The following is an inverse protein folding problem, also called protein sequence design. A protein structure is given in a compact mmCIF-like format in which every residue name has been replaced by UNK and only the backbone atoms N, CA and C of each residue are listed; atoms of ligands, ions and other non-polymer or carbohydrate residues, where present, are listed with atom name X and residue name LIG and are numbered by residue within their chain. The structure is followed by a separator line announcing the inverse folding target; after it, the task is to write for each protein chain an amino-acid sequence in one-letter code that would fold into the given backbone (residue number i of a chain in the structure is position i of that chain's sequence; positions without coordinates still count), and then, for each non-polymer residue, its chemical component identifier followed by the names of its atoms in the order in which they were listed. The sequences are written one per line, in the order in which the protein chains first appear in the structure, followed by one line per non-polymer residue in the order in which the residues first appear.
data_IF_033670008986
#
_entry.id   IF_033670008986
#
_cell.length_a   1.000
_cell.length_b   1.000
_cell.length_c   1.000
_cell.angle_alpha   90.00
_cell.angle_beta   90.00
_cell.angle_gamma   90.00
#
_symmetry.space_group_name_H-M   'P 1'
#
loop_
_entity.id
_entity.type
_entity.pdbx_description
1 polymer ?
#
# COMPACT_ATOMS: atom_id res chain seq x y z
N UNK A 1 3.53 37.36 -13.27
CA UNK A 1 1.99 37.03 -12.83
C UNK A 1 1.94 35.70 -12.10
N UNK A 2 1.14 35.95 -11.29
CA UNK A 2 0.92 35.35 -9.81
C UNK A 2 0.15 33.93 -10.05
N UNK A 3 0.86 32.54 -10.40
CA UNK A 3 -0.21 31.65 -10.23
C UNK A 3 -0.78 31.23 -8.98
N UNK A 4 -0.70 31.63 -8.06
CA UNK A 4 -1.06 31.22 -6.69
C UNK A 4 -2.90 31.31 -6.47
N UNK A 5 -3.44 31.62 -7.48
CA UNK A 5 -5.42 32.13 -7.20
C UNK A 5 -6.37 31.17 -7.58
N UNK A 6 -5.83 29.71 -7.91
CA UNK A 6 -6.72 28.91 -8.55
C UNK A 6 -6.43 27.12 -8.27
N UNK A 7 -5.96 27.43 -7.22
CA UNK A 7 -5.47 25.82 -6.05
C UNK A 7 -6.60 25.12 -5.38
N UNK A 8 -7.52 23.78 -5.97
CA UNK A 8 -8.50 23.98 -5.57
C UNK A 8 -7.98 23.21 -3.81
N UNK A 9 -9.15 23.74 -2.96
CA UNK A 9 -9.15 22.99 -1.51
C UNK A 9 -9.05 21.06 -1.75
N UNK A 10 -9.46 20.48 -2.03
CA UNK A 10 -9.79 19.32 -2.13
C UNK A 10 -9.76 18.79 -3.10
N UNK A 11 -8.72 17.60 -3.41
CA UNK A 11 -8.68 16.45 -4.56
C UNK A 11 -9.48 15.67 -3.99
N UNK A 12 -10.36 15.40 -5.03
CA UNK A 12 -11.49 13.68 -4.78
C UNK A 12 -11.14 12.79 -5.85
N UNK A 13 -9.86 11.27 -5.34
CA UNK A 13 -9.70 10.62 -6.57
C UNK A 13 -10.11 9.36 -6.12
N UNK A 14 -10.82 9.29 -7.21
CA UNK A 14 -11.54 7.77 -7.31
C UNK A 14 -10.87 6.98 -8.55
N UNK A 15 -10.30 5.47 -8.23
CA UNK A 15 -10.04 4.82 -9.36
C UNK A 15 -11.40 3.88 -9.40
N UNK A 16 -11.64 3.76 -10.66
CA UNK A 16 -12.59 3.56 -11.42
C UNK A 16 -12.06 2.20 -12.42
N UNK A 17 -13.27 0.51 -12.40
CA UNK A 17 -12.84 -0.36 -13.00
C UNK A 17 -13.97 -0.86 -13.26
N UNK A 18 -14.64 -0.91 -14.43
CA UNK A 18 -16.14 -1.51 -14.77
C UNK A 18 -17.31 -1.31 -13.67
N UNK A 19 -17.21 0.20 -13.77
CA UNK A 19 -18.30 0.31 -12.34
C UNK A 19 -19.36 1.64 -13.42
N UNK A 20 -20.04 0.90 -14.47
CA UNK A 20 -20.87 1.92 -15.57
C UNK A 20 -22.01 2.21 -14.39
N UNK A 21 -22.79 1.15 -13.64
CA UNK A 21 -24.03 1.20 -12.93
C UNK A 21 -23.94 2.63 -11.95
N UNK A 22 -22.32 2.69 -11.23
CA UNK A 22 -22.25 3.46 -10.24
C UNK A 22 -21.43 5.00 -10.46
N UNK A 23 -20.73 5.38 -11.40
CA UNK A 23 -19.94 6.23 -11.68
C UNK A 23 -20.64 7.52 -11.25
N UNK A 24 -22.02 7.95 -12.02
CA UNK A 24 -22.60 8.59 -12.52
C UNK A 24 -23.62 8.99 -11.38
N UNK A 25 -23.75 8.12 -10.13
CA UNK A 25 -24.66 8.88 -8.52
C UNK A 25 -23.29 8.90 -8.20
N UNK A 26 -22.21 8.20 -7.96
CA UNK A 26 -21.36 8.54 -7.02
C UNK A 26 -20.68 9.76 -7.28
N UNK A 27 -20.20 10.67 -8.53
CA UNK A 27 -19.52 11.67 -9.38
C UNK A 27 -20.71 13.27 -8.78
N UNK A 28 -22.09 12.49 -8.41
CA UNK A 28 -23.24 13.55 -8.19
C UNK A 28 -23.10 13.81 -6.77
N UNK A 29 -23.08 12.57 -6.15
CA UNK A 29 -22.77 12.26 -4.20
C UNK A 29 -21.68 13.59 -3.87
N UNK A 30 -20.26 13.19 -4.63
CA UNK A 30 -19.07 13.91 -4.66
C UNK A 30 -19.62 15.20 -4.58
N UNK A 31 -19.84 15.43 -5.70
CA UNK A 31 -20.38 16.93 -5.95
C UNK A 31 -21.25 17.81 -4.48
N UNK A 32 -22.09 16.94 -4.52
CA UNK A 32 -23.13 17.43 -3.31
C UNK A 32 -22.35 17.67 -2.02
N UNK A 33 -21.67 16.25 -1.73
CA UNK A 33 -20.95 16.62 -0.67
C UNK A 33 -19.55 17.96 -0.48
N UNK A 34 -19.22 18.00 -1.60
CA UNK A 34 -18.08 19.06 -1.76
C UNK A 34 -18.66 20.70 -1.43
N UNK A 35 -19.73 20.50 -2.91
CA UNK A 35 -20.94 21.73 -2.57
C UNK A 35 -21.31 22.35 -1.21
N UNK A 36 -21.27 21.57 0.04
CA UNK A 36 -21.81 21.60 1.22
C UNK A 36 -21.17 22.22 1.86
N UNK A 37 -19.56 21.74 2.03
CA UNK A 37 -18.39 22.90 2.54
C UNK A 37 -18.18 23.63 1.98
N UNK A 38 -18.63 24.27 1.11
CA UNK A 38 -18.10 25.79 1.08
C UNK A 38 -16.71 26.37 0.44
N UNK A 39 -15.87 24.86 -0.29
CA UNK A 39 -14.49 25.04 -0.16
C UNK A 39 -14.31 24.33 -1.70
N UNK A 40 -13.57 25.19 -2.53
CA UNK A 40 -12.65 24.90 -3.78
C UNK A 40 -12.68 23.32 -3.74
N UNK A 41 -12.93 22.25 -4.84
CA UNK A 41 -12.50 21.48 -5.01
C UNK A 41 -12.10 20.76 -6.70
N UNK A 42 -11.78 20.05 -6.68
CA UNK A 42 -11.43 18.64 -8.11
C UNK A 42 -11.75 17.37 -7.79
N UNK A 43 -12.91 16.96 -8.74
CA UNK A 43 -12.64 15.53 -8.70
C UNK A 43 -11.75 14.71 -10.06
N UNK A 44 -11.22 13.83 -9.65
CA UNK A 44 -10.83 12.89 -10.33
C UNK A 44 -10.63 11.68 -10.33
N UNK A 45 -11.56 11.02 -11.56
CA UNK A 45 -11.52 9.38 -11.79
C UNK A 45 -10.45 9.30 -12.44
N UNK A 46 -10.09 7.96 -11.66
CA UNK A 46 -9.01 7.50 -13.28
C UNK A 46 -9.78 6.49 -13.49
N UNK A 47 -9.69 5.84 -14.67
CA UNK A 47 -10.35 4.68 -15.53
C UNK A 47 -9.22 3.33 -15.49
N UNK A 48 -9.15 2.39 -14.44
CA UNK A 48 -8.22 1.46 -14.78
C UNK A 48 -8.49 0.35 -15.77
N UNK A 49 -8.31 1.01 -16.82
CA UNK A 49 -8.98 0.49 -18.29
C UNK A 49 -10.47 -0.79 -18.81
N UNK A 50 -11.15 -0.22 -18.24
CA UNK A 50 -12.68 -0.28 -17.72
C UNK A 50 -13.25 -1.06 -19.54
N UNK A 51 -13.85 -1.99 -19.18
CA UNK A 51 -14.36 -2.59 -20.54
C UNK A 51 -15.74 -2.27 -21.12
N UNK A 52 -16.62 -1.49 -19.94
CA UNK A 52 -18.09 -1.18 -20.01
C UNK A 52 -18.01 0.07 -20.38
N UNK A 53 -19.26 0.57 -20.51
CA UNK A 53 -19.88 1.89 -20.81
C UNK A 53 -19.17 3.10 -19.48
N UNK A 54 -18.38 2.61 -18.61
CA UNK A 54 -17.82 3.04 -17.82
C UNK A 54 -16.92 4.42 -17.96
N UNK A 55 -16.08 4.31 -19.17
CA UNK A 55 -15.61 5.35 -19.39
C UNK A 55 -16.62 6.26 -20.61
N UNK A 56 -17.42 5.97 -21.34
CA UNK A 56 -18.07 6.45 -21.90
C UNK A 56 -19.04 7.90 -20.78
N UNK A 57 -19.38 7.02 -20.04
CA UNK A 57 -20.50 7.98 -18.88
C UNK A 57 -19.36 8.64 -17.92
N UNK A 58 -18.62 8.57 -17.72
CA UNK A 58 -16.87 9.46 -16.97
C UNK A 58 -17.11 10.71 -17.65
N UNK A 59 -16.79 10.70 -19.50
CA UNK A 59 -16.53 11.43 -20.16
C UNK A 59 -17.72 12.72 -20.60
N UNK A 60 -19.06 12.12 -20.02
CA UNK A 60 -20.45 12.99 -19.68
C UNK A 60 -20.10 14.11 -19.02
N UNK A 61 -19.83 13.42 -17.49
CA UNK A 61 -19.82 14.64 -16.25
C UNK A 61 -19.00 15.50 -15.89
N UNK A 62 -19.28 16.54 -15.46
CA UNK A 62 -19.12 17.66 -15.17
C UNK A 62 -19.27 17.93 -13.76
N UNK A 63 -18.44 18.80 -12.72
CA UNK A 63 -16.75 19.03 -13.17
C UNK A 63 -16.11 17.98 -12.95
N UNK A 64 -15.05 17.07 -13.61
CA UNK A 64 -14.28 15.84 -13.49
C UNK A 64 -13.24 16.18 -14.38
N UNK A 65 -11.90 15.73 -13.46
CA UNK A 65 -11.00 15.51 -13.99
C UNK A 65 -10.99 14.02 -14.28
N UNK A 66 -10.70 13.15 -16.05
CA UNK A 66 -10.64 11.95 -15.85
C UNK A 66 -9.56 11.74 -16.52
N UNK A 67 -8.55 10.48 -15.94
CA UNK A 67 -7.95 9.98 -16.51
C UNK A 67 -8.25 8.75 -16.92
N UNK A 68 -7.16 7.81 -17.73
CA UNK A 68 -7.74 7.20 -18.48
C UNK A 68 -6.22 6.40 -19.00
N UNK A 69 -6.31 4.82 -18.34
CA UNK A 69 -5.08 4.37 -18.32
C UNK A 69 -4.90 3.70 -19.90
N UNK A 70 -3.96 3.24 -20.07
CA UNK A 70 -3.93 2.04 -21.29
C UNK A 70 -4.47 1.15 -21.29
N UNK A 71 -4.43 0.14 -20.37
CA UNK A 71 -5.18 -0.60 -19.95
C UNK A 71 -5.33 -1.00 -18.12
N UNK A 72 -5.92 -2.14 -17.73
CA UNK A 72 -5.33 -2.22 -15.97
C UNK A 72 -4.17 -2.80 -15.57
N UNK A 73 -3.98 -1.70 -15.19
CA UNK A 73 -2.40 -1.67 -14.26
C UNK A 73 -2.76 -1.79 -12.43
N UNK A 74 -4.52 -1.89 -12.38
CA UNK A 74 -4.59 -1.89 -10.94
C UNK A 74 -4.77 -1.12 -10.04
N UNK A 75 -5.45 -1.02 -9.05
CA UNK A 75 -5.89 -0.08 -8.40
C UNK A 75 -4.76 0.57 -7.65
N UNK A 76 -3.25 0.47 -6.90
CA UNK A 76 -2.48 1.07 -6.60
C UNK A 76 -2.16 1.91 -7.84
N UNK A 77 -1.66 1.79 -8.98
CA UNK A 77 -1.64 2.79 -10.11
C UNK A 77 -2.29 3.71 -10.60
N UNK A 78 -3.55 3.30 -10.23
CA UNK A 78 -4.78 4.23 -10.72
C UNK A 78 -4.83 5.50 -9.66
N UNK A 79 -4.57 4.67 -7.87
CA UNK A 79 -4.03 5.71 -6.89
C UNK A 79 -2.95 6.47 -7.16
N UNK A 80 -2.18 6.27 -7.74
CA UNK A 80 -0.63 6.98 -7.50
C UNK A 80 -0.85 7.82 -8.91
N UNK A 81 -1.62 7.29 -10.33
CA UNK A 81 -1.82 8.48 -10.89
C UNK A 81 -2.63 9.50 -10.37
N UNK A 82 -3.54 9.09 -9.78
CA UNK A 82 -4.88 10.11 -9.05
C UNK A 82 -4.07 11.50 -8.59
N UNK A 83 -3.04 11.26 -7.26
CA UNK A 83 -2.36 11.52 -6.46
C UNK A 83 -1.29 12.16 -7.19
N UNK A 84 -0.35 12.31 -8.51
CA UNK A 84 0.52 12.89 -9.39
C UNK A 84 -0.23 13.83 -9.88
N UNK A 85 -1.96 13.39 -10.05
CA UNK A 85 -2.34 15.05 -10.64
C UNK A 85 -2.90 15.59 -10.04
N UNK A 86 -3.39 15.73 -8.56
CA UNK A 86 -4.42 16.12 -7.73
C UNK A 86 -3.53 17.52 -7.37
N UNK A 87 -4.19 18.64 -7.09
CA UNK A 87 -4.11 20.21 -7.03
C UNK A 87 -4.11 20.47 -5.78
N UNK A 88 -5.49 20.02 -4.97
CA UNK A 88 -5.67 20.38 -3.87
C UNK A 88 -4.84 19.86 -2.63
N UNK A 89 -4.96 21.00 -1.63
CA UNK A 89 -4.44 21.18 -0.16
C UNK A 89 -4.11 19.35 0.32
N UNK A 90 -5.49 19.30 0.28
CA UNK A 90 -5.97 17.86 0.99
C UNK A 90 -6.48 17.06 -0.29
N UNK A 91 -6.28 15.77 -0.21
CA UNK A 91 -6.64 14.81 -1.00
C UNK A 91 -7.51 13.18 -0.32
N UNK A 92 -8.65 13.42 -1.03
CA UNK A 92 -9.50 12.01 -0.11
C UNK A 92 -9.74 11.37 -1.14
N UNK A 93 -9.47 9.91 -0.77
CA UNK A 93 -9.49 8.50 -1.43
C UNK A 93 -11.21 7.60 -1.47
N UNK A 94 -11.68 7.54 -2.38
CA UNK A 94 -12.74 6.72 -1.97
C UNK A 94 -12.91 5.31 -3.32
N UNK A 95 -13.45 4.63 -2.87
CA UNK A 95 -13.73 3.68 -4.14
C UNK A 95 -14.93 4.08 -5.29
N UNK A 96 -14.67 3.45 -6.29
CA UNK A 96 -15.94 4.24 -7.29
C UNK A 96 -17.16 2.84 -6.96
N UNK A 97 -17.35 1.98 -5.39
CA UNK A 97 -18.28 0.91 -6.31
C UNK A 97 -19.44 1.71 -5.26
N UNK A 98 -19.95 2.80 -4.83
CA UNK A 98 -20.86 3.22 -3.86
C UNK A 98 -21.07 2.58 -2.30
N UNK A 99 -19.62 2.22 -1.93
CA UNK A 99 -19.97 1.46 -0.96
C UNK A 99 -19.40 2.50 0.22
N UNK A 100 -18.57 3.47 -0.31
CA UNK A 100 -17.92 5.12 0.88
C UNK A 100 -19.46 5.90 0.44
N UNK A 101 -19.56 6.76 1.82
CA UNK A 101 -20.31 7.82 1.74
C UNK A 101 -19.38 8.90 1.66
N UNK A 102 -19.84 9.35 0.75
CA UNK A 102 -18.68 11.16 0.53
C UNK A 102 -19.53 12.21 1.69
N UNK A 103 -20.76 11.98 2.14
CA UNK A 103 -21.40 12.82 3.23
C UNK A 103 -20.34 12.40 4.48
N UNK A 104 -19.21 11.64 4.38
CA UNK A 104 -18.75 11.97 5.91
C UNK A 104 -16.88 12.37 5.17
N UNK A 105 -17.03 13.40 4.42
CA UNK A 105 -15.94 13.99 4.12
C UNK A 105 -15.45 15.22 4.84
N UNK A 106 -16.77 16.00 5.52
CA UNK A 106 -16.63 16.81 6.73
C UNK A 106 -15.59 15.90 7.50
N UNK A 107 -16.69 15.03 8.02
CA UNK A 107 -15.74 14.60 9.38
C UNK A 107 -14.07 14.09 8.90
N UNK A 108 -13.57 14.08 7.87
CA UNK A 108 -12.58 13.34 7.75
C UNK A 108 -11.36 14.84 8.00
N UNK A 109 -12.14 15.62 7.63
CA UNK A 109 -12.06 17.04 7.52
C UNK A 109 -11.40 17.88 8.90
N UNK A 110 -12.68 17.46 9.25
CA UNK A 110 -12.48 18.06 10.76
C UNK A 110 -11.61 16.82 11.62
N UNK A 111 -11.24 16.09 11.33
CA UNK A 111 -9.85 15.15 12.25
C UNK A 111 -8.56 16.26 11.72
N UNK A 112 -8.69 16.07 10.25
CA UNK A 112 -6.94 16.85 9.59
C UNK A 112 -6.86 18.34 10.52
N UNK A 113 -8.10 19.12 10.70
CA UNK A 113 -7.79 20.51 11.28
C UNK A 113 -7.26 20.01 13.10
N UNK A 114 -7.32 19.12 13.57
CA UNK A 114 -6.94 18.84 14.68
C UNK A 114 -4.89 18.32 14.46
N UNK A 115 -4.97 18.54 13.35
CA UNK A 115 -3.06 18.78 13.48
C UNK A 115 -2.69 17.13 12.76
N UNK A 116 -3.39 16.31 12.46
CA UNK A 116 -3.38 15.04 11.56
C UNK A 116 -2.98 15.49 10.05
N UNK A 117 -2.09 14.16 9.89
CA UNK A 117 -1.46 14.50 8.26
C UNK A 117 -2.39 13.10 7.32
N UNK A 118 -2.91 12.23 8.34
CA UNK A 118 -3.70 11.46 7.62
C UNK A 118 -4.34 10.79 8.11
N UNK A 119 -6.05 11.02 7.56
CA UNK A 119 -7.20 10.47 8.64
C UNK A 119 -8.20 9.29 7.64
N UNK A 120 -8.05 8.09 8.67
CA UNK A 120 -8.63 7.02 7.80
C UNK A 120 -9.75 6.64 8.16
N UNK A 121 -10.93 6.08 7.52
CA UNK A 121 -12.12 5.75 7.53
C UNK A 121 -12.01 4.70 8.36
N UNK A 122 -12.72 4.24 8.96
CA UNK A 122 -13.27 2.89 9.94
C UNK A 122 -14.86 2.15 9.94
N UNK A 123 -14.70 1.18 9.31
CA UNK A 123 -15.97 0.68 9.12
C UNK A 123 -16.00 -0.15 10.22
N UNK A 124 -16.86 0.46 10.99
CA UNK A 124 -17.21 0.33 12.63
C UNK A 124 -18.15 -1.21 12.66
N UNK A 125 -19.63 -1.36 11.51
CA UNK A 125 -20.59 -2.18 11.04
C UNK A 125 -20.43 -2.98 10.09
N UNK A 126 -19.22 -3.34 10.03
CA UNK A 126 -18.69 -4.39 9.24
C UNK A 126 -19.75 -6.01 8.57
N UNK A 127 -20.80 -5.97 8.03
CA UNK A 127 -21.85 -7.52 7.88
C UNK A 127 -20.48 -8.94 6.89
N UNK A 128 -19.63 -9.01 7.14
CA UNK A 128 -19.07 -10.00 6.92
C UNK A 128 -19.65 -11.61 7.66
N UNK A 129 -19.44 -12.38 6.53
CA UNK A 129 -19.65 -13.87 6.75
C UNK A 129 -18.11 -14.16 7.87
N UNK A 130 -18.94 -15.04 8.75
CA UNK A 130 -17.60 -15.93 10.12
C UNK A 130 -16.43 -16.33 9.30
N UNK A 131 -16.13 -17.12 8.21
CA UNK A 131 -15.37 -17.14 7.81
C UNK A 131 -14.08 -16.22 7.34
N UNK A 132 -15.01 -15.10 6.62
CA UNK A 132 -13.79 -13.75 6.32
C UNK A 132 -13.52 -12.81 7.90
N UNK A 133 -15.02 -13.37 9.09
CA UNK A 133 -13.90 -12.38 10.18
C UNK A 133 -12.73 -13.31 10.79
N UNK A 134 -12.49 -14.56 10.92
CA UNK A 134 -11.59 -15.31 11.35
C UNK A 134 -10.53 -14.58 10.42
N UNK A 135 -10.61 -14.83 9.51
CA UNK A 135 -9.40 -14.46 8.02
C UNK A 135 -8.82 -13.12 8.70
N UNK A 136 -9.52 -11.92 8.39
CA UNK A 136 -9.42 -10.60 9.15
C UNK A 136 -9.20 -10.57 10.07
N UNK A 137 -9.55 -11.27 11.34
CA UNK A 137 -8.66 -11.30 12.65
C UNK A 137 -7.28 -11.59 12.97
N UNK A 138 -6.97 -12.72 12.00
CA UNK A 138 -5.89 -12.81 11.95
C UNK A 138 -4.65 -11.50 10.94
N UNK A 139 -5.05 -11.43 10.25
CA UNK A 139 -4.49 -10.67 9.19
C UNK A 139 -4.43 -9.54 10.40
N UNK A 140 -5.22 -8.86 10.94
CA UNK A 140 -5.36 -7.51 11.59
C UNK A 140 -4.37 -7.71 12.81
N UNK A 141 -3.94 -9.07 13.22
CA UNK A 141 -3.61 -9.19 14.51
C UNK A 141 -1.93 -9.35 14.20
N UNK A 142 -1.67 -10.09 13.12
CA UNK A 142 -0.42 -10.16 12.42
C UNK A 142 -0.17 -8.73 11.97
N UNK A 143 -0.83 -7.97 11.29
CA UNK A 143 -0.66 -6.63 10.97
C UNK A 143 -0.49 -5.66 12.35
N UNK A 144 -1.18 -5.72 13.01
CA UNK A 144 -0.66 -5.05 14.92
C UNK A 144 0.70 -5.39 15.17
N UNK A 145 0.88 -6.49 15.19
CA UNK A 145 2.75 -6.93 15.24
C UNK A 145 3.55 -6.51 14.50
N UNK A 146 3.35 -6.87 13.23
CA UNK A 146 4.62 -6.22 12.03
C UNK A 146 4.61 -4.47 12.22
N UNK A 147 3.33 -4.27 11.56
CA UNK A 147 3.22 -2.90 10.89
C UNK A 147 3.23 -1.89 12.10
N UNK A 148 2.17 -1.87 13.03
CA UNK A 148 1.71 -0.93 14.22
C UNK A 148 1.87 0.40 13.71
N UNK A 149 0.37 0.09 12.33
CA UNK A 149 0.20 1.49 12.24
C UNK A 149 -1.07 2.02 12.78
N UNK A 150 -1.43 1.46 14.18
CA UNK A 150 -2.86 2.17 14.69
C UNK A 150 -3.83 2.53 14.15
N UNK A 151 -4.33 1.36 12.96
CA UNK A 151 -5.28 1.40 12.56
C UNK A 151 -6.24 0.46 12.40
N UNK A 152 -6.93 0.51 12.84
CA UNK A 152 -8.03 -1.02 13.26
C UNK A 152 -8.93 -1.01 11.53
N UNK A 153 -8.98 -0.31 10.50
CA UNK A 153 -9.29 -0.89 9.02
C UNK A 153 -8.54 -0.21 7.85
N UNK A 154 -7.74 -1.00 7.51
CA UNK A 154 -6.58 -0.20 6.57
C UNK A 154 -7.33 -0.41 5.04
N UNK A 155 -8.40 -1.37 5.51
CA UNK A 155 -9.21 -1.45 4.03
C UNK A 155 -9.97 -0.59 3.45
N UNK A 156 -9.96 0.04 4.46
CA UNK A 156 -11.19 1.52 4.36
C UNK A 156 -10.23 1.92 3.06
N UNK A 157 -11.22 2.37 1.56
CA UNK A 157 -10.39 3.28 0.93
C UNK A 157 -10.98 4.52 0.88
N UNK A 158 -12.14 5.23 1.82
CA UNK A 158 -12.42 6.37 2.14
C UNK A 158 -11.26 6.78 3.46
N UNK A 159 -10.34 8.17 2.50
CA UNK A 159 -9.43 8.18 3.57
C UNK A 159 -8.92 9.92 3.20
N UNK A 160 -8.44 11.11 4.17
CA UNK A 160 -7.89 12.36 4.06
C UNK A 160 -6.78 12.10 4.39
N UNK A 161 -5.72 12.73 3.04
CA UNK A 161 -4.45 12.93 3.49
C UNK A 161 -4.05 14.56 2.94
N UNK A 162 -2.67 14.71 3.69
CA UNK A 162 -2.37 16.78 3.28
C UNK A 162 -1.72 15.99 1.90
N UNK A 163 -1.79 16.59 0.55
CA UNK A 163 -0.68 16.41 0.17
C UNK A 163 0.67 15.83 -0.47
N UNK A 164 1.40 16.76 0.51
CA UNK A 164 2.72 16.78 0.97
C UNK A 164 3.18 15.21 1.24
N UNK A 165 2.23 14.18 2.11
CA UNK A 165 2.73 12.50 1.95
C UNK A 165 2.52 12.26 0.90
N UNK A 166 2.25 12.32 -0.09
CA UNK A 166 2.85 11.98 -1.65
C UNK A 166 4.18 12.60 -2.37
N UNK A 167 4.73 13.57 -1.48
CA UNK A 167 6.02 13.96 -2.19
C UNK A 167 7.14 12.36 -2.09
N UNK A 168 7.55 12.13 -3.08
CA UNK A 168 8.51 11.06 -2.97
C UNK A 168 8.09 9.95 -2.75
N UNK A 169 6.92 9.58 -2.73
CA UNK A 169 6.22 8.46 -2.66
C UNK A 169 6.02 7.57 -3.67
N UNK A 170 6.83 6.62 -4.01
CA UNK A 170 6.35 5.79 -4.77
C UNK A 170 5.87 4.93 -4.79
N UNK A 171 4.21 4.07 -4.82
CA UNK A 171 3.23 3.47 -4.90
C UNK A 171 3.63 2.17 -6.15
N UNK A 172 3.70 0.26 -5.41
CA UNK A 172 3.47 -0.16 -6.27
C UNK A 172 2.96 -1.66 -6.02
N UNK A 173 2.47 -2.63 -6.26
CA UNK A 173 2.02 -3.95 -5.96
C UNK A 173 0.50 -3.42 -5.32
N UNK A 174 -0.05 -3.86 -4.07
CA UNK A 174 -1.20 -3.78 -3.07
C UNK A 174 -0.90 -2.39 -1.76
N UNK A 175 0.43 -1.58 -2.93
CA UNK A 175 0.52 -1.00 -1.29
C UNK A 175 -0.54 0.44 -0.86
N UNK A 176 -1.58 0.53 -2.12
CA UNK A 176 -2.57 1.77 -1.38
C UNK A 176 -3.64 1.19 -0.10
N UNK A 177 -3.56 -0.04 0.39
CA UNK A 177 -3.85 -0.39 1.39
C UNK A 177 -3.07 0.12 2.57
N UNK A 178 -1.82 0.05 2.52
CA UNK A 178 -0.62 0.38 3.53
C UNK A 178 -0.47 1.78 3.40
N UNK A 179 -0.99 2.83 2.78
CA UNK A 179 -0.29 4.09 2.64
C UNK A 179 -0.68 4.74 3.72
N UNK A 180 -1.22 4.76 4.65
CA UNK A 180 -1.28 5.43 5.88
C UNK A 180 -0.12 4.93 6.70
N UNK A 181 0.09 3.24 7.10
CA UNK A 181 1.12 2.65 7.64
C UNK A 181 2.62 3.63 7.17
N UNK A 182 2.49 3.58 6.00
CA UNK A 182 4.42 3.92 5.43
C UNK A 182 4.57 5.27 5.62
N UNK A 183 3.72 6.34 5.52
CA UNK A 183 3.47 7.46 6.04
C UNK A 183 3.54 7.58 7.17
N UNK A 184 2.74 6.89 8.25
CA UNK A 184 3.59 6.87 10.03
C UNK A 184 4.94 6.32 10.28
N UNK A 185 5.48 5.61 9.25
CA UNK A 185 6.74 4.94 9.23
C UNK A 185 7.44 6.23 8.82
N UNK A 186 7.44 7.02 8.23
CA UNK A 186 7.65 8.52 7.40
C UNK A 186 7.82 10.01 8.72
N UNK A 187 7.07 9.71 9.74
CA UNK A 187 6.70 10.29 10.44
C UNK A 187 5.81 11.05 10.71
N UNK A 188 4.78 11.32 9.97
CA UNK A 188 3.09 11.95 9.70
C UNK A 188 2.46 11.17 10.91
N UNK A 189 1.66 12.15 11.13
CA UNK A 189 0.40 11.85 12.62
C UNK A 189 -0.69 10.97 11.71
N UNK A 190 -0.98 10.06 11.87
CA UNK A 190 -1.89 9.39 11.72
C UNK A 190 -3.35 9.06 12.62
N UNK A 191 -4.41 9.37 12.10
CA UNK A 191 -5.47 8.85 12.86
C UNK A 191 -6.84 8.18 12.27
N UNK A 192 -8.11 8.12 12.99
CA UNK A 192 -8.73 6.88 12.39
C UNK A 192 -10.53 7.56 12.91
N UNK A 193 -11.25 7.41 12.01
CA UNK A 193 -12.97 8.13 12.67
C UNK A 193 -13.18 7.34 11.55
N UNK A 194 -14.74 6.78 12.61
CA UNK A 194 -15.73 6.07 12.25
C UNK A 194 -16.77 6.77 10.96
N UNK A 195 -16.48 5.55 9.79
CA UNK A 195 -17.55 5.94 8.87
C UNK A 195 -18.39 5.30 8.30
N UNK A 196 -19.70 5.52 7.47
CA UNK A 196 -20.65 4.60 7.46
C UNK A 196 -20.17 3.59 5.93
N UNK A 197 -20.72 2.54 5.75
CA UNK A 197 -20.43 1.45 5.28
C UNK A 197 -21.92 0.75 4.25
N UNK A 198 -22.37 1.23 2.89
CA UNK A 198 -23.39 0.55 2.27
C UNK A 198 -22.75 -0.64 1.52
N UNK A 199 -24.10 -1.03 1.60
CA UNK A 199 -23.81 -2.80 0.64
C UNK A 199 -23.96 -2.33 -0.61
N UNK A 200 -22.95 -2.65 -1.52
CA UNK A 200 -22.72 -2.57 -2.89
C UNK A 200 -24.17 -2.54 -3.66
N UNK A 201 -24.20 -2.19 -4.59
CA UNK A 201 -25.34 -1.88 -5.14
C UNK A 201 -25.48 -2.41 -6.49
N UNK A 202 -24.47 -2.09 -7.83
CA UNK A 202 -23.89 -3.14 -8.39
C UNK A 202 -22.64 -3.56 -8.61
N UNK A 203 -22.53 -4.91 -9.14
CA UNK A 203 -21.90 -5.49 -9.57
C UNK A 203 -21.31 -6.73 -8.50
N UNK A 204 -20.30 -7.66 -9.01
CA UNK A 204 -19.96 -9.16 -8.48
C UNK A 204 -19.14 -8.54 -7.82
N UNK A 205 -18.47 -9.32 -6.08
CA UNK A 205 -17.83 -9.28 -5.15
C UNK A 205 -16.18 -10.08 -6.04
N UNK A 206 -15.06 -9.47 -6.63
CA UNK A 206 -13.86 -9.47 -7.21
C UNK A 206 -13.26 -10.18 -6.21
N UNK A 207 -13.65 -10.69 -4.77
CA UNK A 207 -13.18 -11.53 -3.45
C UNK A 207 -12.57 -12.71 -3.91
N UNK A 208 -11.19 -13.03 -3.95
CA UNK A 208 -10.58 -14.57 -3.73
C UNK A 208 -9.58 -14.80 -3.02
N UNK A 209 -9.41 -16.06 -2.54
CA UNK A 209 -8.55 -16.22 -1.35
C UNK A 209 -7.30 -16.68 -1.58
N UNK A 210 -6.72 -15.87 -3.03
CA UNK A 210 -5.48 -15.40 -3.67
C UNK A 210 -4.99 -14.09 -3.29
N UNK A 211 -6.16 -13.37 -3.11
CA UNK A 211 -6.23 -11.94 -2.57
C UNK A 211 -5.36 -11.91 -1.13
N UNK A 212 -5.84 -13.22 -0.10
CA UNK A 212 -5.47 -13.30 0.91
C UNK A 212 -3.50 -13.63 1.07
N UNK A 213 -3.09 -13.86 0.31
CA UNK A 213 -2.07 -14.57 0.41
C UNK A 213 -0.81 -13.28 -0.36
N UNK A 214 -1.27 -13.07 -1.13
CA UNK A 214 -1.17 -11.37 -1.90
C UNK A 214 -0.82 -10.22 -0.56
N UNK A 215 -2.03 -10.31 0.10
CA UNK A 215 -1.78 -9.32 1.40
C UNK A 215 -1.46 -9.73 2.12
N UNK A 216 -0.77 -11.05 2.55
CA UNK A 216 0.08 -11.52 3.58
C UNK A 216 1.73 -10.99 2.94
N UNK A 217 1.86 -11.36 1.71
CA UNK A 217 3.24 -11.31 0.90
C UNK A 217 3.59 -9.51 0.99
N UNK A 218 2.43 -8.70 0.90
CA UNK A 218 2.55 -7.49 1.03
C UNK A 218 2.53 -6.98 2.43
N UNK A 219 1.87 -7.38 3.55
CA UNK A 219 2.54 -6.86 4.80
C UNK A 219 3.93 -7.10 4.97
N UNK A 220 4.37 -8.35 5.09
CA UNK A 220 5.74 -8.78 5.12
C UNK A 220 6.62 -8.15 4.57
N UNK A 221 6.52 -7.67 3.07
CA UNK A 221 6.74 -6.35 2.67
C UNK A 221 6.84 -5.12 3.60
N UNK A 222 5.71 -4.82 3.92
CA UNK A 222 5.38 -3.21 4.26
C UNK A 222 6.58 -3.45 5.51
N UNK A 223 6.63 -4.78 6.37
CA UNK A 223 6.81 -4.66 7.68
C UNK A 223 8.84 -4.51 7.52
N UNK A 224 9.34 -5.62 6.22
CA UNK A 224 10.74 -5.35 6.19
C UNK A 224 11.37 -3.79 5.72
N UNK A 225 10.52 -3.05 4.89
CA UNK A 225 10.52 -1.53 4.50
C UNK A 225 10.51 -1.06 6.02
N UNK A 226 9.77 -1.22 6.79
CA UNK A 226 9.63 -0.43 7.88
C UNK A 226 11.08 -0.40 8.94
N UNK A 227 11.31 -1.92 9.01
CA UNK A 227 12.15 -2.20 9.71
C UNK A 227 13.56 -2.07 9.48
N UNK A 228 14.33 -2.34 7.77
CA UNK A 228 15.61 -2.67 7.18
C UNK A 228 15.32 -1.99 5.81
N UNK A 229 14.62 -0.71 5.78
CA UNK A 229 14.36 -0.50 4.54
C UNK A 229 15.62 0.75 4.63
N UNK A 230 16.36 1.06 5.10
CA UNK A 230 17.58 1.73 5.39
C UNK A 230 18.78 1.02 5.86
N UNK A 231 18.38 -0.52 6.59
CA UNK A 231 19.93 -0.97 6.54
C UNK A 231 19.58 -2.58 6.38
N UNK A 232 19.35 -3.08 5.20
CA UNK A 232 18.97 -4.48 5.08
C UNK A 232 20.04 -5.04 5.42
N UNK A 233 21.73 -4.68 5.16
CA UNK A 233 22.55 -5.36 5.57
C UNK A 233 22.60 -6.10 7.03
N UNK A 234 22.06 -5.82 8.09
CA UNK A 234 22.03 -5.54 9.01
C UNK A 234 21.19 -7.42 9.19
N UNK A 235 19.78 -7.03 8.67
CA UNK A 235 19.64 -8.37 8.87
C UNK A 235 19.89 -9.76 8.13
N UNK A 236 20.35 -9.69 7.01
CA UNK A 236 20.44 -10.90 6.18
C UNK A 236 22.23 -11.26 6.27
N UNK A 237 23.00 -9.97 6.35
CA UNK A 237 24.23 -9.85 6.78
C UNK A 237 25.22 -10.50 8.17
N UNK A 238 23.67 -10.10 9.24
CA UNK A 238 23.63 -10.63 10.38
C UNK A 238 23.72 -11.90 10.62
N UNK A 239 22.98 -12.23 10.25
CA UNK A 239 21.78 -13.95 9.63
C UNK A 239 23.13 -14.59 9.40
N UNK A 240 23.45 -14.33 8.37
CA UNK A 240 24.50 -14.66 7.61
C UNK A 240 26.10 -15.63 8.25
N UNK A 241 26.34 -14.25 8.61
CA UNK A 241 27.87 -14.08 9.94
C UNK A 241 26.89 -15.36 10.44
N UNK A 242 25.75 -15.04 11.78
CA UNK A 242 25.76 -15.85 12.32
C UNK A 242 25.55 -16.97 12.30
N UNK A 243 25.28 -17.86 11.14
CA UNK A 243 25.25 -19.23 10.18
C UNK A 243 26.37 -19.45 9.73
N UNK A 244 26.97 -18.71 9.06
CA UNK A 244 28.27 -18.69 9.04
C UNK A 244 29.23 -19.04 10.14
N UNK A 245 29.14 -18.49 11.17
CA UNK A 245 30.06 -18.91 12.44
C UNK A 245 29.72 -20.07 13.29
N UNK A 246 27.89 -20.70 13.21
CA UNK A 246 27.80 -21.71 13.31
C UNK A 246 28.72 -23.47 12.53
N UNK A 247 28.27 -22.74 11.11
CA UNK A 247 29.11 -24.05 11.00
C UNK A 247 30.62 -23.72 10.88
N UNK A 248 31.33 -22.81 11.03
CA UNK A 248 32.99 -22.61 11.33
C UNK A 248 32.68 -23.66 12.62
N UNK A 249 32.69 -23.41 13.72
CA UNK A 249 32.47 -23.37 14.93
C UNK A 249 31.85 -25.31 14.90
N UNK A 250 31.09 -26.02 14.25
CA UNK A 250 31.44 -26.96 13.92
C UNK A 250 32.33 -27.64 12.96
N UNK A 251 32.65 -26.86 12.02
CA UNK A 251 33.64 -27.55 11.21
C UNK A 251 34.96 -27.78 12.15
N UNK A 252 35.35 -26.77 12.92
CA UNK A 252 36.41 -26.66 13.92
C UNK A 252 36.32 -28.21 14.86
N UNK A 253 35.13 -28.06 15.35
CA UNK A 253 34.97 -29.39 16.55
C UNK A 253 34.81 -30.70 15.66
N UNK A 254 34.61 -30.43 14.60
CA UNK A 254 34.86 -32.09 14.06
C UNK A 254 36.51 -32.51 13.57
N UNK A 255 37.29 -31.53 13.01
CA UNK A 255 38.37 -31.58 13.08
C UNK A 255 39.52 -31.75 14.28
N UNK A 256 38.54 -30.80 15.01
CA UNK A 256 39.49 -31.46 16.69
C UNK A 256 39.15 -32.93 16.95
N UNK A 257 37.95 -33.29 16.65
CA UNK A 257 37.70 -34.40 16.91
C UNK A 257 38.14 -35.81 15.99
N UNK A 258 38.36 -35.57 14.91
CA UNK A 258 39.45 -36.42 13.87
C UNK A 258 40.62 -36.61 14.71
N UNK A 259 41.53 -35.34 15.21
CA UNK A 259 42.97 -35.58 15.26
C UNK A 259 42.75 -35.87 16.62
N UNK A 260 42.03 -35.72 18.00
CA UNK A 260 42.30 -35.97 18.96
C UNK A 260 41.97 -37.06 19.64
N UNK A 261 40.91 -37.25 18.64
CA UNK A 261 39.67 -38.28 19.48
C UNK A 261 39.40 -39.54 18.14
N UNK A 262 40.14 -39.52 17.23
CA UNK A 262 39.88 -40.64 16.19
C UNK A 262 38.68 -40.45 15.23
N UNK A 263 37.73 -39.55 15.25
CA UNK A 263 36.23 -39.89 15.12
C UNK A 263 36.51 -39.88 13.16
N UNK A 264 35.37 -41.54 13.07
CA UNK A 264 35.46 -41.39 11.41
C UNK A 264 34.54 -40.70 10.95
N UNK A 265 35.07 -39.63 10.13
CA UNK A 265 34.08 -38.43 9.08
C UNK A 265 33.10 -39.21 8.05
N UNK A 266 34.13 -39.91 7.40
CA UNK A 266 33.25 -40.76 6.35
C UNK A 266 31.71 -40.82 5.95
N UNK A 267 31.32 -41.28 7.04
CA UNK A 267 30.20 -42.24 7.42
C UNK A 267 29.24 -41.11 7.70
N UNK A 268 29.65 -39.97 8.29
CA UNK A 268 28.29 -39.22 9.08
C UNK A 268 28.42 -37.87 8.49
N UNK A 269 27.07 -37.38 8.66
CA UNK A 269 26.64 -36.11 7.92
C UNK A 269 26.92 -35.11 8.43
N UNK A 270 27.42 -34.92 9.80
CA UNK A 270 27.53 -33.44 10.07
C UNK A 270 29.21 -32.57 9.26
N UNK A 271 29.78 -32.92 8.75
CA UNK A 271 30.80 -32.83 7.96
C UNK A 271 30.25 -31.86 6.59
N UNK A 272 29.15 -32.43 6.10
CA UNK A 272 27.92 -31.96 5.15
C UNK A 272 26.90 -30.76 5.69
N UNK A 273 26.90 -30.91 6.96
CA UNK A 273 26.12 -29.91 7.60
C UNK A 273 26.82 -28.66 8.01
N UNK A 274 27.89 -28.93 8.31
CA UNK A 274 29.19 -27.65 8.44
C UNK A 274 29.46 -26.91 7.04
N UNK A 275 29.51 -27.63 6.09
CA UNK A 275 29.87 -27.07 5.15
C UNK A 275 28.34 -26.47 4.27
N UNK A 276 26.92 -26.95 4.33
CA UNK A 276 25.96 -26.39 4.16
C UNK A 276 26.44 -25.45 4.80
N UNK A 277 25.88 -24.92 6.38
CA UNK A 277 25.76 -24.03 6.86
C UNK A 277 26.89 -23.29 6.94
N UNK A 278 28.35 -22.89 6.56
CA UNK A 278 29.16 -22.14 5.75
C UNK A 278 28.80 -21.52 4.14
N UNK A 279 28.53 -22.50 3.79
CA UNK A 279 27.59 -22.12 1.92
C UNK A 279 26.62 -20.89 2.10
N UNK A 280 25.64 -21.61 2.91
CA UNK A 280 24.50 -21.03 3.30
C UNK A 280 24.64 -19.65 4.26
N UNK A 281 25.61 -19.25 5.05
CA UNK A 281 26.39 -17.66 5.59
C UNK A 281 26.68 -17.28 5.18
N UNK A 282 27.35 -17.41 4.09
CA UNK A 282 28.10 -17.01 3.10
C UNK A 282 27.03 -16.14 1.59
N UNK A 283 26.09 -17.01 1.34
CA UNK A 283 25.05 -16.86 0.44
C UNK A 283 24.00 -15.35 1.17
N UNK A 284 23.77 -15.67 2.13
CA UNK A 284 22.78 -15.09 2.98
C UNK A 284 23.80 -13.88 3.36
N UNK A 285 25.34 -13.22 3.16
CA UNK A 285 25.43 -12.31 3.66
C UNK A 285 25.58 -11.48 2.10
N UNK A 286 26.07 -12.74 0.69
CA UNK A 286 25.89 -11.67 -0.43
C UNK A 286 24.64 -11.43 -0.60
N UNK A 287 23.46 -11.91 0.08
CA UNK A 287 22.25 -11.39 -0.44
C UNK A 287 21.71 -10.05 0.72
N UNK A 288 22.71 -10.01 1.64
CA UNK A 288 22.62 -8.98 2.71
C UNK A 288 23.11 -7.59 1.83
N UNK A 289 23.92 -7.63 1.35
CA UNK A 289 24.67 -6.87 0.67
C UNK A 289 24.14 -6.42 -0.77
N UNK A 290 23.30 -7.18 -1.51
CA UNK A 290 22.90 -7.05 -3.04
C UNK A 290 21.62 -6.30 -2.46
N UNK A 291 20.99 -6.72 -1.19
CA UNK A 291 19.37 -5.60 -1.28
C UNK A 291 19.83 -4.46 -0.79
N UNK A 292 20.93 -4.23 0.20
CA UNK A 292 21.63 -2.95 0.41
C UNK A 292 21.62 -1.81 -1.05
N UNK A 293 22.54 -2.38 -1.78
CA UNK A 293 22.70 -1.70 -3.17
C UNK A 293 21.44 -1.39 -3.97
N UNK A 294 20.39 -2.68 -4.15
CA UNK A 294 19.52 -2.59 -4.50
C UNK A 294 18.44 -1.09 -4.40
N UNK A 295 18.27 -1.13 -2.52
CA UNK A 295 17.40 -0.26 -1.73
C UNK A 295 18.15 1.15 -2.15
N UNK A 296 19.76 1.46 -2.24
CA UNK A 296 20.16 2.55 -2.48
C UNK A 296 20.06 2.98 -3.83
N UNK A 297 19.81 2.15 -4.90
CA UNK A 297 19.56 2.59 -6.22
C UNK A 297 18.21 2.86 -6.72
N UNK A 298 16.74 2.23 -5.94
CA UNK A 298 15.78 2.37 -5.63
C UNK A 298 15.48 4.03 -4.95
N UNK A 299 16.28 4.58 -4.18
CA UNK A 299 16.38 6.11 -3.73
C UNK A 299 16.40 6.65 -4.52
N UNK A 300 17.76 6.31 -5.90
CA UNK A 300 18.53 7.25 -6.51
C UNK A 300 17.38 7.49 -8.18
N UNK A 301 17.06 6.31 -7.95
CA UNK A 301 15.85 6.02 -9.61
C UNK A 301 14.45 6.57 -9.34
N UNK A 302 13.98 7.02 -8.46
CA UNK A 302 12.49 7.89 -8.29
C UNK A 302 11.90 8.42 -9.00
N UNK A 303 10.91 7.97 -9.62
CA UNK A 303 10.21 8.71 -11.28
C UNK A 303 9.69 7.99 -12.36
N UNK A 304 10.19 6.82 -12.21
CA UNK A 304 9.50 5.43 -13.11
C UNK A 304 8.33 5.60 -12.81
N UNK A 305 6.82 5.90 -13.36
CA UNK A 305 6.13 5.39 -13.33
C UNK A 305 5.58 3.71 -13.97
N UNK A 306 5.05 3.11 -12.75
CA UNK A 306 4.36 1.85 -13.57
C UNK A 306 3.20 1.51 -13.93
N UNK A 307 3.00 2.68 -14.83
CA UNK A 307 1.35 2.90 -15.96
C UNK A 307 1.74 3.27 -16.67
N UNK A 308 1.21 3.81 -17.82
CA UNK A 308 1.02 4.37 -18.61
C UNK A 308 -0.25 5.25 -19.02
N UNK A 309 -0.96 6.70 -18.40
CA UNK A 309 -1.46 7.64 -19.42
C UNK A 309 -1.73 7.30 -20.42
N UNK A 310 -3.71 6.94 -21.19
CA UNK A 310 -3.31 7.30 -22.37
C UNK A 310 -4.24 8.58 -22.70
N UNK A 311 -4.85 9.14 -21.88
CA UNK A 311 -5.19 10.72 -22.02
C UNK A 311 -6.15 10.91 -21.07
N UNK A 312 -5.72 12.08 -20.60
CA UNK A 312 -6.35 12.87 -19.36
C UNK A 312 -8.03 13.90 -20.03
N UNK A 313 -8.49 14.16 -19.63
CA UNK A 313 -9.99 15.22 -20.01
C UNK A 313 -10.12 15.99 -18.89
N UNK A 314 -10.65 17.22 -19.31
CA UNK A 314 -11.28 18.17 -18.26
C UNK A 314 -12.48 18.47 -18.57
N UNK A 315 -13.59 18.58 -17.82
CA UNK A 315 -14.60 18.89 -18.04
C UNK A 315 -15.20 19.48 -17.16
#
# INVERSE_FOLDING_TARGET
MNETSNKPYISVVVPVYNEEGNVRELHRKIVEACKALGKSFEIIFIDDGSRDKTNEICRTLSPLKFIVQRKNFGQTAAFDAGFKNARGEIIITMDGDLQNDPADIPKLLEKMDEGYDVVSGWRVKRRDSLSKKIFSRTANFLRKILIDDGIHDSGCSLKAYRRECFEGLDLFGEMHRFIPALLKIQGFKVAEIPVKHHPRVHGVTKYNWKRGIKGFVDMISVWFWKKYSNRPLHLFGGGGLLVFSLGALLGIALVIGRIFFGFMLANRIWPLVAVFLLLMGIQLFVFGLLADIMTKSYYKTQGRMNYRIKEIIEN
#
